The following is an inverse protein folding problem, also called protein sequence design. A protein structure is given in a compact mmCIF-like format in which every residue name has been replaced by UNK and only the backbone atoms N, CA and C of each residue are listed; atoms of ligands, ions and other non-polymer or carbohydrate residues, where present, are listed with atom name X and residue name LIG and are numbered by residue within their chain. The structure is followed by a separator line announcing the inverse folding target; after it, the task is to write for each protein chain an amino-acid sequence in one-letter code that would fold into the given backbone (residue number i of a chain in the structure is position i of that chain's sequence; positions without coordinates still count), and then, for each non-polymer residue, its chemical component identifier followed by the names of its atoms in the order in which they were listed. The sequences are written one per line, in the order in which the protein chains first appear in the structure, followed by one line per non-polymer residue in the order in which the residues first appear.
data_IF_848406186740
#
_entry.id   IF_848406186740
#
_cell.length_a   1.000
_cell.length_b   1.000
_cell.length_c   1.000
_cell.angle_alpha   90.00
_cell.angle_beta   90.00
_cell.angle_gamma   90.00
#
_symmetry.space_group_name_H-M   'P 1'
#
loop_
_entity.id
_entity.type
_entity.pdbx_description
1 polymer ?
#
# COMPACT_ATOMS: atom_id res chain seq x y z
N UNK A 1 25.97 -76.78 19.59
CA UNK A 1 26.01 -75.79 21.32
C UNK A 1 27.12 -75.46 20.42
N UNK A 2 26.71 -73.90 20.23
CA UNK A 2 27.93 -72.93 20.07
C UNK A 2 26.74 -71.71 19.65
N UNK A 3 26.95 -70.64 20.26
CA UNK A 3 26.24 -69.28 20.53
C UNK A 3 24.96 -69.00 21.11
N UNK A 4 25.51 -68.68 22.22
CA UNK A 4 24.87 -67.37 23.39
C UNK A 4 26.16 -67.09 24.29
N UNK A 5 25.92 -65.60 24.39
CA UNK A 5 26.89 -64.16 24.25
C UNK A 5 27.80 -63.56 23.57
N UNK A 6 27.29 -62.59 23.35
CA UNK A 6 27.42 -60.87 22.95
C UNK A 6 26.50 -59.89 23.21
N UNK A 7 26.26 -59.85 24.53
CA UNK A 7 27.19 -58.11 25.39
C UNK A 7 26.93 -57.15 24.40
N UNK A 8 25.54 -56.28 25.14
CA UNK A 8 25.90 -55.15 25.58
C UNK A 8 26.93 -54.01 25.10
N UNK A 9 26.00 -53.27 24.01
CA UNK A 9 26.80 -51.37 24.07
C UNK A 9 25.92 -51.02 22.96
N UNK A 10 25.32 -49.30 23.54
CA UNK A 10 24.86 -48.84 22.06
C UNK A 10 23.14 -49.23 22.86
N UNK A 11 22.87 -48.44 23.92
CA UNK A 11 21.94 -47.53 24.51
C UNK A 11 22.21 -46.18 24.58
N UNK A 12 22.83 -45.48 23.82
CA UNK A 12 23.11 -44.31 23.85
C UNK A 12 22.10 -43.30 22.83
N UNK A 13 20.87 -42.72 23.74
CA UNK A 13 20.77 -41.66 23.73
C UNK A 13 20.31 -41.48 22.53
N UNK A 14 19.15 -41.64 22.23
CA UNK A 14 18.11 -41.19 21.31
C UNK A 14 17.20 -40.28 22.06
N UNK A 15 17.70 -38.80 22.73
CA UNK A 15 16.77 -37.88 23.53
C UNK A 15 16.73 -36.59 22.38
N UNK A 16 15.89 -37.17 21.37
CA UNK A 16 15.35 -36.06 20.24
C UNK A 16 14.08 -35.27 21.12
N UNK A 17 15.07 -34.05 21.62
CA UNK A 17 14.64 -32.82 22.42
C UNK A 17 13.99 -32.30 20.95
N UNK A 18 12.39 -32.43 20.43
CA UNK A 18 11.93 -31.80 19.86
C UNK A 18 11.34 -30.15 20.61
N UNK A 19 12.37 -29.59 20.50
CA UNK A 19 12.10 -28.58 20.85
C UNK A 19 10.90 -27.87 19.84
N UNK A 20 9.67 -27.85 20.59
CA UNK A 20 8.43 -27.23 19.88
C UNK A 20 8.88 -25.92 20.13
N UNK A 21 9.07 -25.07 18.98
CA UNK A 21 9.13 -23.74 19.00
C UNK A 21 7.64 -23.36 19.00
N UNK A 22 7.16 -22.91 20.48
CA UNK A 22 6.17 -22.12 20.81
C UNK A 22 6.35 -21.24 19.95
N UNK A 23 5.39 -20.98 18.69
CA UNK A 23 5.15 -19.60 18.02
C UNK A 23 4.56 -18.81 19.36
N UNK A 24 5.18 -17.90 20.36
CA UNK A 24 4.67 -16.90 20.73
C UNK A 24 3.71 -16.20 19.57
N UNK A 25 2.35 -16.17 19.96
CA UNK A 25 1.70 -15.50 19.13
C UNK A 25 2.23 -14.28 18.99
N UNK A 26 2.12 -13.68 18.20
CA UNK A 26 2.31 -12.42 17.81
C UNK A 26 1.22 -11.75 18.16
N UNK A 27 1.32 -10.90 19.30
CA UNK A 27 -0.21 -10.20 19.66
C UNK A 27 -0.25 -9.28 18.90
N UNK A 28 -0.85 -9.89 17.80
CA UNK A 28 -2.13 -9.22 17.21
C UNK A 28 -2.11 -8.02 17.03
N UNK A 29 -1.21 -7.12 15.86
CA UNK A 29 -1.03 -5.72 15.76
C UNK A 29 -2.08 -5.31 15.13
N UNK A 30 -3.01 -4.41 15.67
CA UNK A 30 -3.54 -4.00 15.11
C UNK A 30 -3.31 -3.12 13.91
N UNK A 31 -3.58 -2.90 12.52
CA UNK A 31 -3.08 -2.27 11.42
C UNK A 31 -2.60 -1.03 12.06
N UNK A 32 -0.74 -0.88 11.89
CA UNK A 32 -0.16 -0.08 12.50
C UNK A 32 0.04 1.38 11.62
N UNK A 33 -0.13 1.08 10.12
CA UNK A 33 0.16 2.25 9.50
C UNK A 33 -0.75 2.43 8.77
N UNK A 34 -1.26 3.48 8.64
CA UNK A 34 -2.62 4.34 8.13
C UNK A 34 -2.59 4.88 6.72
N UNK A 35 -2.61 5.10 5.69
CA UNK A 35 -2.82 5.85 4.68
C UNK A 35 -4.08 6.28 4.13
N UNK A 36 -3.98 7.93 3.94
CA UNK A 36 -5.56 9.23 4.06
C UNK A 36 -5.11 10.07 3.82
N UNK A 37 -6.09 10.93 3.67
CA UNK A 37 -6.27 12.68 3.59
C UNK A 37 -7.79 13.22 4.02
N UNK A 38 -7.76 13.32 5.11
CA UNK A 38 -6.40 13.00 6.68
C UNK A 38 -6.94 11.16 7.12
N UNK A 39 -5.67 10.85 6.89
CA UNK A 39 -5.18 9.26 7.25
C UNK A 39 -6.66 8.77 8.17
N UNK A 40 -7.08 7.51 8.36
CA UNK A 40 -8.14 7.03 9.68
C UNK A 40 -9.01 8.07 9.20
N UNK A 41 -9.45 8.56 8.17
CA UNK A 41 -10.90 9.37 8.22
C UNK A 41 -11.55 9.18 6.61
N UNK A 42 -13.03 9.25 6.40
CA UNK A 42 -13.35 9.22 5.24
C UNK A 42 -14.22 7.68 4.59
N UNK A 43 -14.88 7.63 3.91
CA UNK A 43 -15.43 6.34 3.49
C UNK A 43 -14.49 5.73 2.95
N UNK A 44 -14.00 4.21 2.92
CA UNK A 44 -13.57 2.96 2.07
C UNK A 44 -14.11 3.03 0.75
N UNK A 45 -13.29 2.92 -0.14
CA UNK A 45 -13.38 2.78 -1.91
C UNK A 45 -14.54 1.51 -1.97
N UNK A 46 -13.85 0.22 -1.75
CA UNK A 46 -13.57 -1.27 -1.76
C UNK A 46 -14.90 -1.90 -1.12
N UNK A 47 -15.59 -2.16 -1.91
CA UNK A 47 -16.27 -3.24 -0.40
C UNK A 47 -17.20 -2.81 0.66
N UNK A 48 -16.91 -1.19 0.70
CA UNK A 48 -17.39 -0.22 2.05
C UNK A 48 -16.42 -0.19 2.82
N UNK A 49 -15.10 -1.54 2.74
CA UNK A 49 -14.64 -1.48 4.00
C UNK A 49 -12.74 -1.48 3.93
N UNK A 50 -12.67 -1.39 2.54
CA UNK A 50 -11.36 -1.75 2.27
C UNK A 50 -10.66 -0.53 1.19
N UNK A 51 -9.54 -0.08 1.59
CA UNK A 51 -9.12 1.05 0.68
C UNK A 51 -9.77 2.43 0.98
N UNK A 52 -8.21 3.21 1.16
CA UNK A 52 -8.87 4.60 1.60
C UNK A 52 -8.88 5.44 0.24
N UNK A 53 -9.12 7.04 0.01
CA UNK A 53 -9.30 7.59 -1.26
C UNK A 53 -8.18 8.34 -0.46
N UNK A 54 -6.98 8.88 -1.25
CA UNK A 54 -6.25 9.83 -1.44
C UNK A 54 -6.53 10.64 -3.01
N UNK A 55 -5.95 11.97 -2.27
CA UNK A 55 -5.62 13.12 -3.28
C UNK A 55 -4.40 12.56 -4.06
N UNK A 56 -4.37 12.64 -5.32
CA UNK A 56 -3.43 12.79 -6.17
C UNK A 56 -2.50 13.90 -5.96
N UNK A 57 -2.29 15.06 -5.11
CA UNK A 57 -1.48 15.85 -4.96
C UNK A 57 -1.16 15.75 -3.26
N UNK A 58 -1.66 14.86 -2.67
CA UNK A 58 -1.34 14.75 -1.15
C UNK A 58 -2.13 13.56 -0.52
N UNK A 59 -1.53 12.78 0.55
CA UNK A 59 -1.49 12.12 1.05
C UNK A 59 -1.32 12.42 2.56
N UNK A 60 -1.39 11.61 3.94
CA UNK A 60 -1.24 10.93 5.09
C UNK A 60 -0.74 9.89 5.10
N UNK A 61 0.29 9.88 6.03
CA UNK A 61 0.90 8.09 6.93
C UNK A 61 0.96 8.64 8.26
N UNK A 62 0.05 7.74 9.02
CA UNK A 62 0.07 7.38 10.30
C UNK A 62 0.52 6.39 10.97
N UNK A 63 1.18 6.34 11.70
CA UNK A 63 1.58 5.99 12.52
C UNK A 63 0.06 5.16 13.82
N UNK A 64 -0.28 4.44 13.73
CA UNK A 64 -1.65 4.34 14.16
C UNK A 64 -1.45 3.72 15.58
N UNK A 65 -2.14 3.62 17.10
CA UNK A 65 -1.52 3.24 18.16
C UNK A 65 -0.60 4.12 19.24
N UNK A 66 -1.60 4.75 20.24
CA UNK A 66 -0.74 5.83 20.77
C UNK A 66 0.05 5.03 21.69
N UNK A 67 1.98 5.16 21.52
CA UNK A 67 2.92 4.39 22.90
C UNK A 67 3.49 3.69 21.59
N UNK A 68 3.31 3.16 20.42
CA UNK A 68 4.47 2.57 19.57
C UNK A 68 5.49 3.59 19.78
N UNK A 69 6.62 2.63 19.22
CA UNK A 69 7.64 3.03 19.11
C UNK A 69 8.17 4.26 18.18
N UNK A 70 9.30 4.76 17.95
CA UNK A 70 9.65 5.73 16.69
C UNK A 70 9.76 4.45 15.99
N UNK A 71 9.69 4.92 14.72
CA UNK A 71 10.30 4.25 13.73
C UNK A 71 11.40 4.43 13.22
N UNK A 72 12.76 3.82 12.64
CA UNK A 72 13.69 3.99 12.21
C UNK A 72 14.39 4.78 10.69
N UNK A 73 14.83 5.69 10.23
CA UNK A 73 14.93 5.88 8.95
C UNK A 73 15.90 4.79 8.00
N UNK A 74 15.23 5.01 7.04
CA UNK A 74 14.00 6.02 6.52
C UNK A 74 12.92 5.04 6.69
N UNK A 75 11.76 6.07 6.37
CA UNK A 75 10.60 5.06 6.03
C UNK A 75 10.28 4.96 4.93
N UNK A 76 9.93 3.85 4.57
CA UNK A 76 9.55 4.22 2.96
C UNK A 76 7.93 4.13 2.75
N UNK A 77 7.68 5.06 1.69
CA UNK A 77 6.24 5.13 0.75
C UNK A 77 6.74 4.44 -0.72
N UNK A 78 5.50 3.56 -0.64
CA UNK A 78 5.85 2.84 -1.54
C UNK A 78 4.40 2.79 -2.69
N UNK A 79 5.01 3.51 -3.80
CA UNK A 79 3.15 3.72 -5.14
C UNK A 79 3.75 2.53 -5.50
N UNK A 80 2.40 2.10 -6.27
CA UNK A 80 1.75 0.99 -7.44
C UNK A 80 1.39 2.11 -8.71
N UNK A 81 1.60 2.15 -9.85
CA UNK A 81 1.47 3.16 -10.39
C UNK A 81 0.68 2.12 -11.72
N UNK A 82 -0.29 1.93 -11.79
CA UNK A 82 -0.95 0.81 -13.05
C UNK A 82 -0.81 0.90 -14.17
N UNK A 83 0.11 -0.20 -14.93
CA UNK A 83 0.67 -0.12 -16.31
C UNK A 83 2.18 0.81 -16.43
N UNK A 84 2.36 1.26 -15.15
CA UNK A 84 3.74 1.94 -15.39
C UNK A 84 5.08 1.07 -15.43
N UNK A 85 5.77 1.68 -16.43
CA UNK A 85 7.31 0.97 -16.81
C UNK A 85 8.33 2.01 -16.29
N UNK A 86 9.80 1.48 -16.36
CA UNK A 86 10.54 2.24 -15.80
C UNK A 86 10.85 3.56 -16.78
N UNK A 87 10.30 3.85 -17.56
CA UNK A 87 10.21 5.14 -18.40
C UNK A 87 9.63 6.24 -17.63
N UNK A 88 8.19 5.69 -16.41
CA UNK A 88 7.69 6.86 -15.37
C UNK A 88 8.63 7.48 -14.53
N UNK A 89 8.41 8.58 -14.64
CA UNK A 89 8.98 9.60 -13.91
C UNK A 89 8.05 10.39 -12.48
N UNK A 90 8.14 9.27 -11.35
CA UNK A 90 7.68 9.68 -10.36
C UNK A 90 8.06 10.91 -9.51
N UNK A 91 6.49 11.38 -9.30
CA UNK A 91 6.96 13.23 -8.90
C UNK A 91 7.75 13.02 -7.69
N UNK A 92 8.79 14.39 -7.62
CA UNK A 92 9.03 14.64 -6.46
C UNK A 92 8.25 14.91 -5.32
N UNK A 93 9.06 14.92 -4.02
CA UNK A 93 7.53 14.41 -2.76
C UNK A 93 8.01 15.96 -1.64
N UNK A 94 7.01 16.50 -1.13
CA UNK A 94 7.86 17.49 0.07
C UNK A 94 6.69 16.61 0.96
N UNK A 95 7.73 16.67 2.45
CA UNK A 95 6.94 16.32 3.91
C UNK A 95 6.66 17.74 4.47
N UNK A 96 5.81 16.88 5.43
CA UNK A 96 5.25 18.13 6.22
C UNK A 96 6.47 17.91 7.50
N UNK A 97 7.29 16.85 7.51
CA UNK A 97 8.05 16.60 8.61
C UNK A 97 8.92 15.92 7.98
N UNK A 98 10.09 15.89 8.35
CA UNK A 98 11.82 15.05 7.33
C UNK A 98 11.66 15.64 6.58
N UNK A 99 12.64 14.74 5.22
CA UNK A 99 13.08 15.20 3.40
C UNK A 99 12.80 13.53 3.27
N UNK A 100 11.94 13.97 1.87
CA UNK A 100 11.60 12.56 0.76
C UNK A 100 12.09 12.61 -0.21
N UNK A 101 12.70 11.05 -0.89
CA UNK A 101 12.80 11.58 -2.44
C UNK A 101 12.42 9.89 -2.95
N UNK A 102 12.68 9.74 -4.25
CA UNK A 102 12.44 8.77 -5.04
C UNK A 102 14.28 8.17 -4.98
N UNK A 103 13.37 6.43 -4.89
CA UNK A 103 15.13 5.94 -4.26
C UNK A 103 15.12 6.17 -2.92
N UNK A 104 16.63 6.28 -3.12
CA UNK A 104 17.58 6.56 -1.77
C UNK A 104 18.46 4.68 -1.38
N UNK A 105 18.59 4.84 -0.01
CA UNK A 105 19.55 3.95 0.08
C UNK A 105 18.80 2.86 0.67
N UNK A 106 18.84 1.44 0.52
CA UNK A 106 18.19 0.18 0.80
C UNK A 106 18.51 -0.23 2.35
N UNK A 107 17.60 0.39 2.99
CA UNK A 107 17.75 -0.32 4.61
C UNK A 107 17.25 -1.50 5.12
N UNK A 108 16.39 -2.03 4.42
CA UNK A 108 15.57 -2.90 4.92
C UNK A 108 15.51 -4.40 3.44
N UNK A 109 16.50 -4.05 2.98
CA UNK A 109 17.21 -5.44 2.43
C UNK A 109 16.20 -5.24 0.53
N UNK A 110 15.40 -4.73 0.42
CA UNK A 110 14.52 -4.67 -0.57
C UNK A 110 15.10 -4.14 -2.03
N UNK A 111 14.56 -4.27 -3.01
CA UNK A 111 15.32 -4.23 -4.36
C UNK A 111 14.55 -3.00 -5.51
N UNK A 112 15.84 -1.80 -5.53
CA UNK A 112 14.72 -0.90 -6.16
C UNK A 112 16.21 -0.19 -7.21
N UNK A 113 15.73 0.47 -8.03
CA UNK A 113 17.12 1.65 -8.78
C UNK A 113 16.86 2.74 -7.32
N UNK A 114 18.43 2.80 -6.50
CA UNK A 114 18.74 4.41 -6.04
C UNK A 114 18.02 5.38 -6.20
N UNK A 115 17.58 5.70 -7.33
CA UNK A 115 17.83 7.07 -7.73
C UNK A 115 16.46 7.41 -8.05
N UNK A 116 15.75 6.36 -8.81
CA UNK A 116 14.35 6.67 -9.52
C UNK A 116 13.45 5.87 -8.80
N UNK A 117 13.44 5.34 -7.50
CA UNK A 117 13.10 4.52 -6.93
C UNK A 117 11.93 3.34 -7.35
N UNK A 118 11.80 3.40 -9.16
CA UNK A 118 11.41 1.99 -9.62
C UNK A 118 12.30 0.10 -9.52
N UNK A 119 11.24 -0.19 -8.83
CA UNK A 119 11.63 -1.59 -8.17
C UNK A 119 11.09 -2.88 -8.96
N UNK A 120 10.05 -2.16 -10.25
CA UNK A 120 9.46 -3.33 -11.54
C UNK A 120 8.43 -3.78 -11.27
N UNK A 121 7.80 -4.56 -12.39
CA UNK A 121 6.45 -4.74 -12.41
C UNK A 121 5.95 -5.76 -11.53
N UNK A 122 5.17 -5.13 -10.38
CA UNK A 122 4.24 -6.07 -9.51
C UNK A 122 2.73 -6.64 -10.35
N UNK A 123 2.83 -7.99 -10.66
CA UNK A 123 2.41 -8.20 -11.58
C UNK A 123 1.27 -9.93 -10.53
N UNK A 124 0.43 -10.66 -11.04
CA UNK A 124 -0.16 -11.84 -11.60
C UNK A 124 0.84 -13.02 -10.65
N UNK A 125 2.18 -13.00 -10.83
CA UNK A 125 3.06 -14.03 -9.87
C UNK A 125 3.36 -13.47 -8.72
N UNK A 126 3.42 -12.41 -8.64
CA UNK A 126 3.78 -11.77 -7.21
C UNK A 126 2.63 -12.48 -6.16
N UNK A 127 3.13 -12.64 -4.52
CA UNK A 127 2.56 -13.34 -4.13
C UNK A 127 2.14 -11.97 -3.42
N UNK A 128 2.54 -11.50 -2.69
CA UNK A 128 2.58 -10.09 -1.67
C UNK A 128 3.84 -8.97 -2.04
N UNK A 129 3.41 -7.71 -2.10
CA UNK A 129 4.05 -7.01 -2.44
C UNK A 129 5.07 -6.20 -1.41
N UNK A 130 5.42 -6.97 -0.36
CA UNK A 130 6.46 -6.47 0.95
C UNK A 130 7.62 -7.42 0.34
N UNK A 131 7.37 -8.80 0.66
CA UNK A 131 7.55 -10.02 -0.15
C UNK A 131 8.64 -9.78 -1.52
N UNK A 132 7.66 -9.57 -2.53
CA UNK A 132 8.28 -9.21 -3.44
C UNK A 132 9.37 -7.82 -3.71
N UNK A 133 9.52 -7.27 -2.67
CA UNK A 133 10.17 -6.02 -2.67
C UNK A 133 11.36 -7.01 -1.81
N UNK A 134 11.36 -7.81 -1.36
CA UNK A 134 12.56 -8.54 -0.29
C UNK A 134 12.42 -8.06 1.08
N UNK A 135 11.53 -6.85 1.55
CA UNK A 135 12.21 -6.40 2.53
C UNK A 135 11.97 -7.22 3.54
N UNK A 136 12.87 -7.15 4.71
CA UNK A 136 13.16 -8.07 5.54
C UNK A 136 13.39 -7.17 7.09
N UNK A 137 12.21 -7.45 8.44
CA UNK A 137 11.27 -8.53 8.32
C UNK A 137 10.16 -8.12 7.13
N UNK A 138 9.70 -9.51 6.51
CA UNK A 138 8.76 -9.29 5.52
C UNK A 138 7.33 -8.49 6.30
N UNK A 139 6.62 -7.75 5.44
CA UNK A 139 5.26 -7.43 6.28
C UNK A 139 4.28 -8.55 5.25
N UNK A 140 3.63 -9.19 5.88
CA UNK A 140 2.83 -10.02 5.39
C UNK A 140 1.72 -8.76 5.24
N UNK A 141 0.82 -8.04 4.50
CA UNK A 141 -0.49 -7.31 4.58
C UNK A 141 -1.25 -7.09 4.00
N UNK A 142 -1.43 -8.91 3.02
CA UNK A 142 -2.35 -8.78 1.70
C UNK A 142 -2.48 -7.83 0.97
N UNK A 143 -1.50 -7.12 0.42
CA UNK A 143 -1.07 -6.41 -0.61
C UNK A 143 -0.34 -7.03 -1.74
N UNK A 144 -1.36 -7.82 -2.12
CA UNK A 144 -1.14 -8.76 -3.19
C UNK A 144 -1.84 -8.21 -4.41
N UNK A 145 -1.18 -8.82 -5.85
CA UNK A 145 -1.78 -8.37 -7.05
C UNK A 145 -3.10 -8.15 -7.16
N UNK A 146 -3.67 -9.49 -6.90
CA UNK A 146 -4.71 -9.44 -7.60
C UNK A 146 -5.97 -8.93 -6.36
N UNK A 147 -5.61 -8.13 -5.20
CA UNK A 147 -6.31 -7.28 -4.24
C UNK A 147 -5.99 -5.75 -5.01
N UNK A 148 -4.90 -5.26 -5.59
CA UNK A 148 -5.02 -4.43 -5.91
C UNK A 148 -5.72 -4.01 -7.69
N UNK A 149 -5.63 -5.28 -8.49
CA UNK A 149 -6.41 -5.25 -9.33
C UNK A 149 -7.80 -5.24 -9.35
N UNK A 150 -8.32 -6.03 -8.20
CA UNK A 150 -9.74 -6.09 -8.03
C UNK A 150 -10.05 -4.95 -7.71
N UNK A 151 -9.51 -3.82 -6.50
CA UNK A 151 -10.31 -3.18 -6.14
C UNK A 151 -10.55 -2.00 -7.16
N UNK A 152 -9.10 -1.33 -7.95
CA UNK A 152 -8.57 -0.40 -9.17
C UNK A 152 -9.82 -0.87 -9.83
N UNK A 153 -10.18 -1.87 -10.66
CA UNK A 153 -11.26 -2.56 -11.37
C UNK A 153 -12.55 -1.94 -10.89
N UNK A 154 -12.46 -2.27 -10.00
CA UNK A 154 -14.06 -1.93 -9.21
C UNK A 154 -14.71 -0.51 -9.32
N UNK A 155 -13.54 0.33 -8.15
CA UNK A 155 -13.53 1.57 -8.26
C UNK A 155 -12.98 2.81 -9.64
N UNK A 156 -12.24 2.81 -10.28
CA UNK A 156 -11.44 3.32 -11.14
C UNK A 156 -11.96 2.56 -12.75
N UNK A 157 -12.43 1.61 -12.61
CA UNK A 157 -12.84 0.63 -13.88
C UNK A 157 -10.93 0.64 -14.75
N UNK A 158 -10.17 0.17 -13.87
CA UNK A 158 -8.62 0.02 -14.78
C UNK A 158 -8.78 -1.59 -15.02
N UNK A 159 -8.38 -2.15 -15.77
CA UNK A 159 -8.04 -3.89 -15.75
C UNK A 159 -6.57 -3.84 -15.95
N UNK A 160 -5.62 -3.37 -15.13
CA UNK A 160 -4.24 -3.06 -14.66
C UNK A 160 -3.73 -4.62 -15.09
N UNK A 161 -2.70 -4.91 -16.21
CA UNK A 161 -1.86 -6.18 -16.09
C UNK A 161 -1.16 -6.01 -15.59
N UNK A 162 0.10 -4.80 -14.74
CA UNK A 162 0.67 -5.04 -13.54
C UNK A 162 1.08 -3.55 -13.22
N UNK A 163 1.32 -3.38 -11.85
CA UNK A 163 1.99 -2.09 -11.31
C UNK A 163 3.15 -1.71 -11.27
N UNK A 164 3.57 -0.82 -11.68
CA UNK A 164 4.64 -0.42 -11.51
C UNK A 164 5.34 0.37 -10.49
N UNK A 165 6.02 -0.48 -9.48
CA UNK A 165 6.57 0.15 -8.35
C UNK A 165 7.58 1.00 -7.71
N UNK A 166 7.38 1.80 -7.29
CA UNK A 166 8.32 3.20 -7.15
C UNK A 166 8.61 3.05 -5.81
N UNK A 167 9.63 3.02 -5.28
CA UNK A 167 9.73 3.58 -3.34
C UNK A 167 9.95 4.81 -3.61
N UNK A 168 9.86 5.12 -2.35
CA UNK A 168 10.60 6.49 -1.74
C UNK A 168 11.13 6.30 -0.41
N UNK A 169 12.18 7.34 -0.16
CA UNK A 169 12.64 6.83 0.86
C UNK A 169 12.58 7.79 1.75
N UNK A 170 11.87 8.47 3.38
CA UNK A 170 11.67 9.58 3.69
C UNK A 170 12.22 9.33 4.97
N UNK A 171 13.44 10.64 5.37
CA UNK A 171 14.42 10.71 6.51
C UNK A 171 14.00 11.79 7.25
N UNK A 172 14.01 11.50 8.68
CA UNK A 172 14.07 12.40 9.68
C UNK A 172 12.77 12.74 9.82
N UNK A 173 11.77 11.43 9.38
CA UNK A 173 10.43 11.78 10.00
C UNK A 173 9.95 11.76 11.06
N UNK A 174 10.95 11.13 12.21
CA UNK A 174 10.46 10.77 13.65
C UNK A 174 8.95 10.68 13.63
N UNK A 175 8.70 9.56 12.95
CA UNK A 175 7.33 9.26 13.26
C UNK A 175 7.31 8.13 14.34
N UNK A 176 6.41 8.39 15.45
CA UNK A 176 5.59 7.22 16.60
C UNK A 176 4.80 7.30 16.28
N UNK A 177 3.80 6.11 17.10
CA UNK A 177 2.55 6.20 17.61
C UNK A 177 1.83 7.39 17.72
N UNK A 178 0.33 7.63 16.47
CA UNK A 178 -0.44 8.44 17.13
C UNK A 178 -0.21 10.14 16.07
N UNK A 179 1.35 9.74 15.23
CA UNK A 179 1.79 11.08 14.85
C UNK A 179 1.12 10.53 12.81
N UNK A 180 0.93 11.92 12.57
CA UNK A 180 0.99 11.91 10.84
C UNK A 180 2.05 12.71 10.51
N UNK A 181 2.35 12.16 8.91
CA UNK A 181 3.40 13.08 8.01
C UNK A 181 2.36 13.02 6.95
N UNK A 182 2.45 14.59 6.32
CA UNK A 182 1.93 14.95 5.31
C UNK A 182 2.87 14.95 4.57
N UNK A 183 2.45 14.02 2.71
CA UNK A 183 3.30 14.04 1.94
C UNK A 183 2.34 14.73 0.89
N UNK A 184 3.29 15.58 0.37
CA UNK A 184 3.05 16.72 -1.25
C UNK A 184 3.69 15.92 -2.50
N UNK A 185 2.80 15.73 -3.52
CA UNK A 185 3.77 15.33 -4.74
C UNK A 185 3.44 16.41 -5.64
N UNK A 186 4.74 16.70 -5.87
CA UNK A 186 5.05 17.90 -7.10
C UNK A 186 4.31 17.93 -8.43
N UNK A 187 4.17 16.86 -8.59
CA UNK A 187 3.03 16.45 -9.54
C UNK A 187 1.39 15.19 -9.12
N UNK A 188 0.45 15.71 -10.20
CA UNK A 188 -0.77 14.72 -9.43
C UNK A 188 -0.36 12.94 -10.18
N UNK A 189 -0.60 12.02 -9.00
CA UNK A 189 -0.20 10.87 -9.59
C UNK A 189 -1.32 10.37 -10.17
N UNK A 190 -1.36 9.49 -11.45
CA UNK A 190 -2.07 8.95 -11.91
C UNK A 190 -3.26 8.37 -11.29
N UNK A 191 -4.64 8.07 -12.01
CA UNK A 191 -5.65 7.27 -11.24
C UNK A 191 -4.92 5.89 -11.14
N UNK A 192 -5.77 5.20 -10.33
CA UNK A 192 -5.28 4.12 -9.87
C UNK A 192 -4.07 3.39 -9.11
N UNK A 193 -3.17 4.62 -8.92
CA UNK A 193 -2.23 4.46 -8.11
C UNK A 193 -2.49 4.42 -6.89
N UNK A 194 -1.86 3.03 -6.00
CA UNK A 194 -1.92 2.71 -4.74
C UNK A 194 -0.67 3.00 -4.18
N UNK A 195 -0.92 3.40 -2.56
CA UNK A 195 -0.32 4.11 -2.08
C UNK A 195 -0.12 3.12 -0.82
N UNK A 196 1.38 2.72 0.13
CA UNK A 196 1.19 1.74 1.02
C UNK A 196 2.82 2.55 1.36
N UNK A 197 2.94 2.32 3.24
CA UNK A 197 3.88 2.11 3.89
C UNK A 197 4.97 1.36 4.17
N UNK A 198 6.03 1.29 4.74
CA UNK A 198 6.64 0.17 5.30
C UNK A 198 7.94 1.01 6.33
N UNK A 199 7.96 0.23 7.33
CA UNK A 199 8.78 0.96 8.21
C UNK A 199 9.14 -0.56 9.22
N UNK A 200 10.53 -0.11 10.06
CA UNK A 200 10.98 -1.02 10.90
C UNK A 200 11.27 0.01 12.33
N UNK A 201 11.33 -0.50 13.55
CA UNK A 201 11.73 0.00 15.12
C UNK A 201 12.91 -0.46 15.27
N UNK A 202 13.77 0.35 16.12
CA UNK A 202 15.54 0.00 16.39
C UNK A 202 15.31 -1.34 17.38
N UNK A 203 14.18 -2.30 17.37
CA UNK A 203 14.59 -3.24 18.38
C UNK A 203 16.00 -4.79 17.78
N UNK A 204 16.62 -4.69 18.93
CA UNK A 204 17.42 -6.45 18.50
C UNK A 204 16.96 -7.23 17.07
N UNK A 205 15.31 -7.77 17.06
CA UNK A 205 14.63 -8.24 16.35
C UNK A 205 13.56 -6.98 16.10
N UNK A 206 13.85 -6.43 14.87
CA UNK A 206 13.17 -5.36 14.14
C UNK A 206 11.74 -5.94 14.09
N UNK A 207 10.54 -5.13 14.61
CA UNK A 207 9.37 -5.56 14.51
C UNK A 207 8.51 -4.58 12.65
N UNK A 208 8.14 -4.60 11.80
CA UNK A 208 7.86 -4.21 10.46
C UNK A 208 6.39 -4.07 10.95
N UNK A 209 6.58 -2.41 10.55
CA UNK A 209 5.12 -1.80 10.51
C UNK A 209 5.06 -1.80 9.01
N UNK A 210 4.13 -2.57 8.73
CA UNK A 210 3.14 -2.34 7.75
C UNK A 210 1.97 -1.64 7.20
N UNK A 211 1.18 -0.86 5.77
CA UNK A 211 0.32 -0.27 5.55
C UNK A 211 -0.58 -1.93 4.97
N UNK A 212 -1.69 -2.40 5.65
CA UNK A 212 -2.42 -3.51 5.17
C UNK A 212 -3.33 -3.42 4.06
N UNK A 213 -3.91 -4.02 3.37
CA UNK A 213 -4.34 -3.70 2.17
C UNK A 213 -5.40 -2.33 2.53
N UNK A 214 -6.43 -3.14 3.16
CA UNK A 214 -7.43 -2.30 4.16
C UNK A 214 -7.17 -0.79 4.12
N UNK A 215 -5.85 -0.11 4.56
CA UNK A 215 -5.47 0.77 4.58
C UNK A 215 -4.87 1.70 3.68
N UNK A 216 -4.65 1.11 2.36
CA UNK A 216 -3.88 1.38 1.16
C UNK A 216 -4.98 2.60 0.96
N UNK A 217 -4.15 3.37 0.59
CA UNK A 217 -4.30 4.48 -0.41
C UNK A 217 -4.74 3.93 -1.69
N UNK A 218 -5.31 5.09 -2.02
CA UNK A 218 -6.09 4.66 -3.48
C UNK A 218 -6.63 6.22 -4.47
N UNK A 219 -6.13 6.37 -5.38
CA UNK A 219 -6.14 7.25 -6.16
C UNK A 219 -7.50 7.17 -7.10
N UNK A 220 -8.61 8.43 -6.93
CA UNK A 220 -9.57 8.41 -7.74
C UNK A 220 -9.92 8.95 -8.76
N UNK A 221 -10.36 9.17 -9.94
CA UNK A 221 -10.65 10.03 -10.91
C UNK A 221 -11.97 10.74 -9.75
N UNK A 222 -11.73 12.12 -9.85
CA UNK A 222 -12.86 13.24 -9.09
C UNK A 222 -13.92 12.60 -10.10
N UNK A 223 -14.99 12.47 -9.64
CA UNK A 223 -16.29 12.23 -10.52
C UNK A 223 -16.65 13.34 -11.22
N UNK A 224 -15.72 13.12 -12.43
CA UNK A 224 -16.73 14.12 -13.52
C UNK A 224 -17.85 14.22 -13.70
N UNK A 225 -18.18 16.08 -12.49
CA UNK A 225 -19.00 16.77 -12.60
C UNK A 225 -20.27 16.60 -13.85
N UNK A 226 -20.79 15.71 -14.04
CA UNK A 226 -22.22 15.01 -15.11
C UNK A 226 -22.14 16.89 -15.95
N UNK A 227 -21.57 16.99 -17.30
CA UNK A 227 -21.57 17.84 -17.74
C UNK A 227 -22.71 19.00 -17.73
N UNK A 228 -22.83 19.96 -17.41
CA UNK A 228 -24.09 20.79 -17.15
C UNK A 228 -25.23 20.62 -18.67
N UNK A 229 -24.10 20.51 -19.68
CA UNK A 229 -24.80 19.41 -20.59
C UNK A 229 -25.70 18.66 -20.85
N UNK A 230 -25.69 17.64 -20.07
CA UNK A 230 -26.96 17.27 -20.26
C UNK A 230 -28.33 17.06 -19.34
N UNK A 231 -28.09 18.19 -18.53
CA UNK A 231 -29.27 18.88 -18.28
C UNK A 231 -29.87 20.05 -18.67
N UNK A 232 -29.02 20.87 -19.62
CA UNK A 232 -28.94 21.70 -20.72
C UNK A 232 -29.44 21.30 -21.96
N UNK A 233 -28.87 20.02 -22.01
CA UNK A 233 -29.40 19.13 -23.32
C UNK A 233 -31.04 18.82 -23.19
N UNK A 234 -31.61 18.08 -21.65
CA UNK A 234 -32.68 18.07 -21.26
C UNK A 234 -33.39 19.24 -21.04
N UNK A 235 -32.96 20.65 -20.58
CA UNK A 235 -33.63 21.47 -20.94
C UNK A 235 -33.70 22.37 -22.05
N UNK A 236 -33.19 21.99 -23.09
CA UNK A 236 -33.27 22.75 -24.33
C UNK A 236 -34.19 22.02 -25.04
N UNK A 237 -34.55 20.48 -24.83
CA UNK A 237 -35.15 19.51 -25.30
C UNK A 237 -36.90 19.81 -24.54
N UNK A 238 -36.87 19.96 -23.50
CA UNK A 238 -38.25 20.45 -23.18
C UNK A 238 -38.34 22.24 -23.43
N UNK A 239 -37.71 22.73 -23.86
CA UNK A 239 -38.16 24.33 -24.27
C UNK A 239 -38.49 24.29 -25.72
N UNK A 240 -38.33 22.80 -26.46
CA UNK A 240 -38.40 22.79 -27.99
C UNK A 240 -39.51 22.26 -28.11
N UNK A 241 -39.90 21.16 -27.18
CA UNK A 241 -41.43 20.72 -26.75
C UNK A 241 -42.57 21.75 -26.35
N UNK A 242 -42.10 22.53 -25.56
CA UNK A 242 -42.80 23.71 -25.16
C UNK A 242 -43.71 24.57 -25.85
N UNK A 243 -42.71 24.84 -26.60
CA UNK A 243 -42.54 25.78 -28.02
C UNK A 243 -43.12 25.49 -28.98
N UNK A 244 -43.04 23.75 -29.50
CA UNK A 244 -43.89 22.87 -30.23
C UNK A 244 -44.93 23.30 -30.36
N UNK A 245 -45.34 22.66 -29.08
CA UNK A 245 -46.88 22.78 -28.53
C UNK A 245 -47.58 24.20 -28.37
N UNK A 246 -46.73 25.01 -28.76
CA UNK A 246 -47.77 26.30 -28.24
C UNK A 246 -47.62 27.19 -30.37
N UNK A 247 -46.98 26.35 -31.09
CA UNK A 247 -47.12 26.55 -32.36
C UNK A 247 -48.65 25.78 -33.29
N UNK A 248 -48.74 24.34 -32.34
CA UNK A 248 -49.91 23.66 -33.11
C UNK A 248 -50.84 24.21 -32.20
N UNK A 249 -51.61 25.45 -31.55
CA UNK A 249 -52.60 25.52 -31.09
C UNK A 249 -52.66 27.26 -31.33
N UNK A 250 -51.95 27.88 -31.79
CA UNK A 250 -51.91 29.20 -32.78
C UNK A 250 -52.19 29.40 -33.99
#
# INVERSE_FOLDING_TARGET
MKKLLVLIGIVAMFGTSAAFAVSVPDPLDPAVMHIGNPPSTGTYLYNGNEVRPISNTYLGIQENGNGQPALVDPLLMIIGVPGADSGYQAPSITLSTGTGAAGGANAYSGTWNVTTGYAGSFGPAADDLYDWLGLNPSGNASNRFVNWHDADLAVNNIDAAFFGIFVYTLNDTMITGGNTIGVTFGAPLENGTFVVAYGQDSRETPHSYTTPFTEAGLTTTPPVPEPGTMILLGAGFLGLAVWGKRRRNA
#
